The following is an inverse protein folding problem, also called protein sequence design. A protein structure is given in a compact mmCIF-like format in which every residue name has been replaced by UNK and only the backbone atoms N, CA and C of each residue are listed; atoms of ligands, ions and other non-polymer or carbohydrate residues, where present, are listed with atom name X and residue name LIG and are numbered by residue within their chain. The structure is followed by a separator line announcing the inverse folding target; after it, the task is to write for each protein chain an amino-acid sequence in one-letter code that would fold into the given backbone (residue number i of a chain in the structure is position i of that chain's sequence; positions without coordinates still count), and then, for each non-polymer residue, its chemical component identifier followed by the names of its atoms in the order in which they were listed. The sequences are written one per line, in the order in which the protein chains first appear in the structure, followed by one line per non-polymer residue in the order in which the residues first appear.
data_IF_359436639888
#
_entry.id   IF_359436639888
#
_cell.length_a   1.000
_cell.length_b   1.000
_cell.length_c   1.000
_cell.angle_alpha   90.00
_cell.angle_beta   90.00
_cell.angle_gamma   90.00
#
_symmetry.space_group_name_H-M   'P 1'
#
loop_
_entity.id
_entity.type
_entity.pdbx_description
1 polymer ?
#
# COMPACT_ATOMS: atom_id res chain seq x y z
N UNK A 1 12.67 7.48 19.23
CA UNK A 1 12.13 8.80 18.73
C UNK A 1 13.40 9.56 18.00
N UNK A 2 14.33 9.56 18.81
CA UNK A 2 15.74 10.61 18.01
C UNK A 2 16.05 10.42 16.21
N UNK A 3 15.81 9.32 16.05
CA UNK A 3 15.51 8.50 14.43
C UNK A 3 14.91 9.42 13.53
N UNK A 4 13.59 9.62 13.88
CA UNK A 4 12.38 10.09 13.05
C UNK A 4 12.34 12.09 12.81
N UNK A 5 13.19 12.38 14.26
CA UNK A 5 13.45 13.65 14.26
C UNK A 5 14.30 13.88 12.91
N UNK A 6 15.47 13.29 12.89
CA UNK A 6 16.70 13.53 12.30
C UNK A 6 15.98 13.18 10.94
N UNK A 7 15.60 11.87 10.56
CA UNK A 7 15.02 12.01 9.56
C UNK A 7 14.46 13.29 8.80
N UNK A 8 13.18 13.20 9.67
CA UNK A 8 12.39 14.67 9.36
C UNK A 8 13.26 15.27 8.89
N UNK A 9 14.35 16.44 9.86
CA UNK A 9 15.00 17.56 9.23
C UNK A 9 15.76 17.18 8.23
N UNK A 10 16.28 15.77 8.07
CA UNK A 10 16.90 15.73 6.70
C UNK A 10 16.01 15.22 5.64
N UNK A 11 15.14 15.32 6.08
CA UNK A 11 14.55 15.34 4.36
C UNK A 11 13.61 16.82 4.31
N UNK A 12 13.32 17.55 5.12
CA UNK A 12 13.09 19.25 5.12
C UNK A 12 14.24 20.45 4.65
N UNK A 13 15.41 19.70 5.01
CA UNK A 13 16.70 20.42 4.10
C UNK A 13 17.12 19.74 2.89
N UNK A 14 16.89 18.13 2.60
CA UNK A 14 16.64 17.73 1.39
C UNK A 14 15.73 18.72 0.25
N UNK A 15 14.69 18.49 0.68
CA UNK A 15 12.97 18.95 0.09
C UNK A 15 13.23 20.35 -0.93
N UNK A 16 14.71 20.89 0.05
CA UNK A 16 15.00 22.99 -0.57
C UNK A 16 16.01 22.68 -1.61
N UNK A 17 17.34 21.26 -1.25
CA UNK A 17 17.96 21.23 -2.57
C UNK A 17 17.93 20.64 -3.86
N UNK A 18 18.03 20.91 -4.54
CA UNK A 18 17.96 20.39 -5.84
C UNK A 18 18.56 19.05 -5.89
N UNK A 19 17.24 18.02 -6.14
CA UNK A 19 17.63 16.67 -5.63
C UNK A 19 17.81 16.24 -7.24
N UNK A 20 18.65 15.13 -7.46
CA UNK A 20 18.62 14.21 -8.10
C UNK A 20 17.40 13.75 -8.29
N UNK A 21 16.92 12.89 -9.52
CA UNK A 21 15.35 12.10 -10.01
C UNK A 21 15.45 10.76 -8.87
N UNK A 22 16.23 10.25 -8.76
CA UNK A 22 16.63 9.09 -7.67
C UNK A 22 16.11 9.66 -6.40
N UNK A 23 16.89 11.10 -5.71
CA UNK A 23 16.36 11.49 -4.69
C UNK A 23 14.83 11.52 -4.62
N UNK A 24 14.82 12.32 -5.19
CA UNK A 24 13.10 12.43 -5.99
C UNK A 24 12.02 11.36 -5.43
N UNK A 25 12.41 10.61 -6.23
CA UNK A 25 11.97 9.21 -6.42
C UNK A 25 11.67 8.50 -5.01
N UNK A 26 12.61 8.46 -4.01
CA UNK A 26 12.79 8.26 -2.70
C UNK A 26 12.10 8.95 -1.48
N UNK A 27 12.37 10.50 -2.17
CA UNK A 27 11.11 11.60 -1.23
C UNK A 27 9.64 10.84 -1.35
N UNK A 28 9.15 10.49 -2.76
CA UNK A 28 8.04 10.07 -3.40
C UNK A 28 7.63 8.74 -2.82
N UNK A 29 8.30 7.90 -2.20
CA UNK A 29 8.23 6.86 -1.59
C UNK A 29 7.93 6.61 -0.33
N UNK A 30 8.76 7.72 0.85
CA UNK A 30 8.82 8.43 2.14
C UNK A 30 7.35 8.75 2.08
N UNK A 31 6.95 9.84 0.93
CA UNK A 31 5.59 10.48 0.95
C UNK A 31 4.44 9.33 1.18
N UNK A 32 4.39 8.17 0.36
CA UNK A 32 3.58 7.03 0.21
C UNK A 32 3.00 6.83 1.36
N UNK A 33 4.51 6.29 2.59
CA UNK A 33 4.73 5.27 3.42
C UNK A 33 3.94 6.32 4.51
N UNK A 34 4.20 7.66 4.67
CA UNK A 34 3.74 8.49 5.37
C UNK A 34 2.20 9.28 5.19
N UNK A 35 1.84 9.15 4.31
CA UNK A 35 0.27 8.63 3.86
C UNK A 35 -0.28 7.67 4.47
N UNK A 36 0.22 6.27 4.10
CA UNK A 36 -0.41 4.75 4.53
C UNK A 36 -0.12 5.13 6.17
N UNK A 37 0.98 5.02 6.63
CA UNK A 37 0.64 5.48 8.18
C UNK A 37 -0.17 6.37 9.30
N UNK A 38 -1.02 7.42 8.54
CA UNK A 38 -1.51 8.29 8.80
C UNK A 38 -3.36 7.54 8.69
N UNK A 39 -3.42 7.31 7.80
CA UNK A 39 -4.21 6.11 6.62
C UNK A 39 -4.34 5.08 8.15
N UNK A 40 -3.28 4.39 8.38
CA UNK A 40 -3.54 3.41 9.87
C UNK A 40 -3.55 3.70 10.61
N UNK A 41 -3.24 5.24 11.57
CA UNK A 41 -4.03 5.84 12.75
C UNK A 41 -5.20 6.08 12.46
N UNK A 42 -5.98 6.57 11.44
CA UNK A 42 -7.23 6.85 11.26
C UNK A 42 -7.80 5.64 11.46
N UNK A 43 -8.23 4.37 11.06
CA UNK A 43 -8.40 3.37 10.85
C UNK A 43 -8.68 3.03 12.55
N UNK A 44 -7.36 2.62 13.18
CA UNK A 44 -7.21 2.40 14.78
C UNK A 44 -7.73 3.29 15.45
N UNK A 45 -7.99 4.79 15.07
CA UNK A 45 -8.50 5.39 16.14
C UNK A 45 -10.15 5.67 15.78
N UNK A 46 -10.31 5.51 14.64
CA UNK A 46 -11.83 5.59 13.84
C UNK A 46 -12.00 7.29 13.31
N UNK A 47 -10.53 8.01 13.37
CA UNK A 47 -10.66 8.78 12.58
C UNK A 47 -11.15 8.91 11.16
N UNK A 48 -12.54 9.79 11.20
CA UNK A 48 -13.27 9.96 9.88
C UNK A 48 -12.90 11.02 8.97
N UNK A 49 -12.35 11.91 9.45
CA UNK A 49 -11.75 13.21 8.44
C UNK A 49 -10.64 12.73 7.57
N UNK A 50 -9.72 12.31 8.82
CA UNK A 50 -8.29 11.47 8.89
C UNK A 50 -8.16 10.41 8.01
N UNK A 51 -9.54 9.79 8.14
CA UNK A 51 -9.51 8.47 6.88
C UNK A 51 -9.84 8.99 5.73
N UNK A 52 -10.67 10.09 5.29
CA UNK A 52 -11.21 10.55 4.21
C UNK A 52 -9.92 11.43 3.16
N UNK A 53 -9.50 12.52 4.57
CA UNK A 53 -7.92 12.94 4.10
C UNK A 53 -6.91 11.99 3.78
N UNK A 54 -6.82 11.15 3.95
CA UNK A 54 -5.48 10.37 4.03
C UNK A 54 -5.87 9.24 2.33
N UNK A 55 -6.92 8.91 2.11
CA UNK A 55 -7.30 8.34 1.07
C UNK A 55 -7.28 9.39 -0.19
N UNK A 56 -7.60 10.44 -0.22
CA UNK A 56 -7.68 12.02 -1.06
C UNK A 56 -6.05 12.03 -1.43
N UNK A 57 -5.24 11.60 -0.71
CA UNK A 57 -3.81 11.83 -0.25
C UNK A 57 -3.26 10.78 -1.14
N UNK A 58 -3.71 9.25 -0.99
CA UNK A 58 -3.27 8.18 -1.88
C UNK A 58 -3.87 8.36 -3.21
N UNK A 59 -4.65 8.63 -3.80
CA UNK A 59 -5.82 8.81 -5.08
C UNK A 59 -4.86 9.03 -6.13
N UNK A 60 -3.69 10.05 -6.05
CA UNK A 60 -2.92 10.33 -7.28
C UNK A 60 -1.88 9.25 -6.99
N UNK A 61 -1.44 8.28 -6.52
CA UNK A 61 -0.34 7.27 -6.68
C UNK A 61 -0.86 6.09 -6.90
N UNK A 62 -2.37 5.99 -6.30
CA UNK A 62 -2.61 4.68 -7.08
C UNK A 62 -3.48 4.98 -8.90
N UNK A 63 -3.44 6.19 -9.26
CA UNK A 63 -3.81 6.81 -10.82
C UNK A 63 -2.59 6.62 -11.33
N UNK A 64 -1.27 6.93 -11.18
CA UNK A 64 -0.29 6.62 -11.54
C UNK A 64 0.63 5.76 -11.79
N UNK A 65 0.12 4.91 -10.69
CA UNK A 65 0.88 3.27 -10.92
C UNK A 65 0.13 2.43 -11.45
N UNK A 66 -1.24 2.91 -11.91
CA UNK A 66 -2.49 2.31 -12.75
C UNK A 66 -3.41 1.01 -12.10
N UNK A 67 -3.31 1.64 -10.90
CA UNK A 67 -4.35 0.81 -10.14
C UNK A 67 -5.80 1.02 -10.43
N UNK A 68 -6.28 0.83 -11.78
CA UNK A 68 -7.11 1.92 -12.22
C UNK A 68 -8.44 1.36 -11.67
N UNK A 69 -8.41 0.18 -11.04
CA UNK A 69 -10.00 -0.27 -10.13
C UNK A 69 -10.32 0.35 -9.03
N UNK A 70 -8.97 0.33 -8.56
CA UNK A 70 -8.64 0.79 -6.77
C UNK A 70 -8.91 2.52 -6.58
N UNK A 71 -8.30 3.54 -8.34
CA UNK A 71 -8.46 4.45 -8.32
C UNK A 71 -9.76 4.83 -8.47
N UNK A 72 -10.71 4.60 -9.25
CA UNK A 72 -12.12 4.12 -9.64
C UNK A 72 -12.97 4.24 -8.74
N UNK A 73 -12.93 3.05 -7.58
CA UNK A 73 -13.91 2.77 -6.29
C UNK A 73 -13.69 3.64 -5.22
N UNK A 74 -11.67 4.11 -5.28
CA UNK A 74 -12.08 5.21 -4.08
C UNK A 74 -12.08 6.56 -4.26
N UNK A 75 -12.29 6.86 -5.85
CA UNK A 75 -12.59 8.32 -6.37
C UNK A 75 -14.12 8.42 -6.24
N UNK A 76 -14.88 7.39 -6.35
CA UNK A 76 -16.12 7.09 -6.51
C UNK A 76 -16.75 7.46 -4.89
N UNK A 77 -16.19 6.52 -3.87
CA UNK A 77 -16.26 6.31 -2.24
C UNK A 77 -16.12 7.35 -1.89
N UNK A 78 -14.86 8.19 -2.21
CA UNK A 78 -14.39 9.69 -1.10
C UNK A 78 -15.85 10.57 -1.98
N UNK A 79 -16.09 10.35 -2.88
CA UNK A 79 -17.31 11.87 -3.62
C UNK A 79 -18.60 11.62 -3.09
N UNK A 80 -19.07 10.24 -2.49
CA UNK A 80 -19.96 9.71 -1.99
C UNK A 80 -20.29 10.08 -0.36
N UNK A 81 -18.31 10.12 0.17
CA UNK A 81 -18.09 10.31 1.86
C UNK A 81 -18.16 11.92 1.79
N UNK A 82 -17.97 12.70 0.73
CA UNK A 82 -17.52 14.20 0.73
C UNK A 82 -19.60 14.66 1.11
N UNK A 83 -20.32 14.22 0.81
CA UNK A 83 -21.85 14.68 0.31
C UNK A 83 -22.50 13.91 1.68
N UNK A 84 -21.97 12.90 2.12
CA UNK A 84 -22.54 12.29 2.88
C UNK A 84 -23.22 13.18 4.40
N UNK A 85 -22.68 14.28 4.76
CA UNK A 85 -23.51 14.92 5.63
C UNK A 85 -24.15 15.61 4.99
N UNK A 86 -24.75 16.32 4.18
CA UNK A 86 -26.21 16.70 3.10
C UNK A 86 -26.83 15.60 3.34
N UNK A 87 -26.63 14.57 2.35
CA UNK A 87 -27.31 13.24 1.59
C UNK A 87 -27.71 12.08 3.23
N UNK A 88 -26.98 12.06 4.06
CA UNK A 88 -27.59 11.20 4.45
C UNK A 88 -26.89 11.21 6.66
N UNK A 89 -27.54 12.65 6.99
CA UNK A 89 -26.65 13.34 8.44
C UNK A 89 -26.54 12.38 9.64
N UNK A 90 -27.08 11.64 9.51
CA UNK A 90 -27.05 10.41 10.74
C UNK A 90 -26.29 9.29 10.97
N UNK A 91 -25.79 8.84 9.60
CA UNK A 91 -24.92 8.04 9.04
C UNK A 91 -23.56 9.42 9.24
N UNK A 92 -23.52 9.98 9.17
CA UNK A 92 -22.42 11.51 8.88
C UNK A 92 -22.52 11.54 10.22
N UNK A 93 -23.04 11.26 11.02
CA UNK A 93 -23.05 11.40 12.50
C UNK A 93 -22.45 10.29 13.39
N UNK A 94 -22.36 8.96 12.73
CA UNK A 94 -22.21 8.11 13.46
C UNK A 94 -20.90 7.69 12.80
N UNK A 95 -20.57 8.13 11.45
CA UNK A 95 -19.20 7.94 11.20
C UNK A 95 -17.58 8.88 11.92
N UNK A 96 -18.50 10.10 12.36
CA UNK A 96 -17.63 11.07 13.07
C UNK A 96 -17.69 11.00 14.51
N UNK A 97 -18.22 9.89 14.89
CA UNK A 97 -18.17 9.12 15.95
C UNK A 97 -17.29 7.60 16.20
N UNK A 98 -16.47 7.40 14.73
CA UNK A 98 -15.88 6.83 14.77
C UNK A 98 -16.72 5.16 14.69
N UNK A 99 -17.60 4.96 14.24
CA UNK A 99 -18.11 3.93 13.96
C UNK A 99 -18.48 3.43 12.59
N UNK A 100 -17.22 4.02 11.66
CA UNK A 100 -16.57 3.32 10.46
C UNK A 100 -16.13 2.06 10.43
N UNK A 101 -15.58 2.47 11.85
CA UNK A 101 -14.59 1.18 12.34
C UNK A 101 -15.02 0.32 13.27
N UNK A 102 -14.32 -1.39 13.18
CA UNK A 102 -15.07 -1.92 13.72
C UNK A 102 -13.92 -2.31 15.29
N UNK A 103 -14.91 -2.10 16.44
CA UNK A 103 -14.09 -2.49 17.25
C UNK A 103 -14.40 -3.59 18.37
N UNK A 104 -13.55 -4.36 18.77
CA UNK A 104 -13.66 -5.90 19.90
C UNK A 104 -13.72 -5.35 20.98
N UNK A 105 -13.41 -4.40 21.43
CA UNK A 105 -12.78 -4.02 23.03
C UNK A 105 -12.91 -2.29 22.94
N UNK A 106 -12.99 -1.96 24.00
CA UNK A 106 -13.18 -0.24 24.59
C UNK A 106 -11.39 0.51 23.87
N UNK A 107 -10.28 0.12 23.96
CA UNK A 107 -8.91 0.37 23.45
C UNK A 107 -9.03 1.28 22.77
N UNK A 108 -8.80 2.83 22.75
CA UNK A 108 -8.83 3.59 21.97
C UNK A 108 -8.33 3.34 20.38
N UNK A 109 -7.36 2.66 20.48
CA UNK A 109 -6.03 2.12 19.02
C UNK A 109 -6.69 0.73 19.06
N UNK A 110 -7.73 0.28 19.01
CA UNK A 110 -8.57 -0.77 18.58
C UNK A 110 -9.59 -0.88 16.80
N UNK A 111 -9.52 -0.15 16.67
CA UNK A 111 -10.58 -0.05 15.49
C UNK A 111 -9.67 -0.64 14.35
N UNK A 112 -10.65 -1.57 13.63
CA UNK A 112 -10.26 -2.39 12.26
C UNK A 112 -11.71 -1.85 10.75
N UNK A 113 -10.84 -2.38 9.97
CA UNK A 113 -11.59 -1.97 8.86
C UNK A 113 -12.42 -3.16 8.91
N UNK A 114 -13.63 -3.21 8.26
CA UNK A 114 -14.99 -4.37 8.32
C UNK A 114 -14.43 -5.49 7.88
N UNK A 115 -13.39 -5.24 6.43
CA UNK A 115 -12.96 -5.91 5.55
C UNK A 115 -12.23 -7.48 6.46
N UNK A 116 -10.97 -6.40 7.11
CA UNK A 116 -9.91 -7.33 8.11
C UNK A 116 -10.86 -8.08 9.07
N UNK A 117 -11.43 -7.62 9.86
CA UNK A 117 -12.01 -7.84 11.01
C UNK A 117 -13.17 -9.59 10.06
N UNK A 118 -14.14 -9.08 9.22
CA UNK A 118 -14.86 -10.34 7.98
C UNK A 118 -13.43 -11.67 7.59
N UNK A 119 -12.50 -10.98 7.07
CA UNK A 119 -11.47 -11.95 6.93
C UNK A 119 -11.05 -12.81 7.99
N UNK A 120 -10.46 -11.99 9.08
CA UNK A 120 -9.66 -12.53 10.23
C UNK A 120 -10.19 -13.43 11.23
N UNK A 121 -11.58 -12.97 11.53
CA UNK A 121 -12.41 -13.54 12.04
C UNK A 121 -13.85 -14.42 11.18
N UNK A 122 -14.70 -14.21 11.14
CA UNK A 122 -15.27 -14.98 9.93
C UNK A 122 -15.30 -15.99 8.96
N UNK A 123 -14.05 -15.43 8.24
CA UNK A 123 -13.55 -16.17 7.58
C UNK A 123 -12.01 -17.36 8.14
N UNK A 124 -11.80 -16.76 8.92
CA UNK A 124 -10.86 -17.82 9.45
C UNK A 124 -11.50 -18.89 10.33
N UNK A 125 -12.48 -19.02 11.48
CA UNK A 125 -12.93 -19.99 11.93
C UNK A 125 -13.59 -20.77 10.75
N UNK A 126 -14.15 -20.48 9.31
CA UNK A 126 -13.91 -21.28 7.96
C UNK A 126 -13.36 -22.17 7.44
N UNK A 127 -11.81 -21.38 7.39
CA UNK A 127 -10.83 -22.14 7.20
C UNK A 127 -10.12 -23.43 7.54
N UNK A 128 -10.69 -24.36 8.19
CA UNK A 128 -10.39 -25.42 8.84
C UNK A 128 -9.93 -26.60 7.25
N UNK A 129 -9.64 -27.67 7.83
CA UNK A 129 -8.92 -28.54 7.08
C UNK A 129 -9.61 -29.00 5.52
N UNK A 130 -9.22 -28.63 4.70
CA UNK A 130 -10.64 -28.36 3.24
C UNK A 130 -10.91 -27.48 2.58
N UNK A 131 -10.55 -26.35 3.17
CA UNK A 131 -11.23 -25.15 2.50
C UNK A 131 -12.26 -24.84 1.92
N UNK A 132 -13.37 -23.47 2.00
CA UNK A 132 -14.60 -23.35 1.26
C UNK A 132 -14.66 -23.14 0.04
N UNK A 133 -13.18 -22.97 -0.61
CA UNK A 133 -12.94 -22.73 -2.13
C UNK A 133 -12.06 -23.79 -2.58
N UNK A 134 -11.77 -25.13 -2.57
CA UNK A 134 -11.04 -26.14 -2.83
C UNK A 134 -12.22 -27.02 -3.17
N UNK A 135 -13.17 -26.83 -4.02
CA UNK A 135 -14.28 -27.90 -4.20
C UNK A 135 -14.94 -27.04 -5.47
N UNK A 136 -15.85 -27.80 -5.76
CA UNK A 136 -17.09 -27.14 -6.71
C UNK A 136 -17.91 -26.18 -5.75
N UNK A 137 -18.10 -25.22 -5.63
CA UNK A 137 -18.24 -23.66 -4.80
C UNK A 137 -19.40 -23.88 -4.53
N UNK A 138 -19.86 -23.22 -3.15
CA UNK A 138 -20.75 -23.33 -2.26
C UNK A 138 -22.12 -22.54 -2.92
N UNK A 139 -23.28 -23.32 -2.98
CA UNK A 139 -24.05 -23.13 -3.64
C UNK A 139 -24.87 -22.33 -2.99
N UNK A 140 -25.82 -21.34 -3.64
CA UNK A 140 -26.46 -20.38 -3.00
C UNK A 140 -27.46 -20.93 -1.81
N UNK A 141 -28.06 -21.74 -1.59
CA UNK A 141 -28.83 -22.39 -0.29
C UNK A 141 -27.20 -22.67 0.44
N UNK A 142 -26.63 -22.96 0.83
CA UNK A 142 -25.06 -23.00 1.40
C UNK A 142 -25.07 -22.22 2.14
N UNK A 143 -24.64 -21.12 0.68
CA UNK A 143 -24.26 -19.40 1.36
C UNK A 143 -25.45 -19.03 2.52
N UNK A 144 -26.58 -19.25 2.01
CA UNK A 144 -27.97 -18.59 2.85
C UNK A 144 -28.24 -19.27 4.18
N UNK A 145 -27.42 -20.74 4.30
CA UNK A 145 -27.48 -21.50 5.75
C UNK A 145 -26.19 -21.32 6.15
N UNK A 146 -24.95 -20.74 5.42
CA UNK A 146 -23.97 -20.74 5.98
C UNK A 146 -24.11 -18.98 6.88
N UNK A 147 -24.42 -18.36 6.46
CA UNK A 147 -25.05 -16.67 6.61
C UNK A 147 -25.60 -16.46 7.58
N UNK A 148 -26.87 -16.98 7.97
CA UNK A 148 -27.70 -17.10 9.18
C UNK A 148 -27.15 -18.34 10.27
N UNK A 149 -26.56 -19.21 9.97
CA UNK A 149 -25.75 -19.83 10.99
C UNK A 149 -25.09 -19.41 11.79
N UNK A 150 -23.77 -18.56 10.70
CA UNK A 150 -22.00 -18.49 10.94
C UNK A 150 -21.99 -17.27 12.47
N UNK A 151 -22.91 -16.66 12.90
CA UNK A 151 -22.94 -15.66 14.01
C UNK A 151 -22.95 -16.44 15.36
N UNK A 152 -24.17 -17.81 15.37
CA UNK A 152 -24.32 -18.34 16.05
C UNK A 152 -23.30 -19.64 16.31
N UNK A 153 -22.73 -19.93 15.44
CA UNK A 153 -21.58 -20.88 15.44
C UNK A 153 -20.34 -20.46 15.51
N UNK A 154 -20.53 -19.28 15.49
CA UNK A 154 -18.85 -18.36 16.02
C UNK A 154 -18.98 -18.05 17.36
N UNK A 155 -20.26 -17.93 18.11
CA UNK A 155 -20.70 -17.75 19.46
C UNK A 155 -20.66 -19.50 20.42
N UNK A 156 -20.65 -20.54 20.01
CA UNK A 156 -20.52 -21.47 20.29
C UNK A 156 -19.26 -22.28 19.89
N UNK A 157 -18.55 -21.84 19.42
CA UNK A 157 -17.27 -22.30 19.44
C UNK A 157 -16.47 -21.06 20.39
N UNK A 158 -16.99 -20.24 20.43
CA UNK A 158 -16.33 -19.02 21.27
C UNK A 158 -15.94 -19.57 22.75
N UNK A 159 -17.49 -19.86 23.10
CA UNK A 159 -17.93 -20.29 24.24
C UNK A 159 -17.23 -21.91 24.94
N UNK A 160 -17.44 -22.42 23.45
CA UNK A 160 -16.93 -24.43 23.94
C UNK A 160 -15.46 -24.32 24.19
N UNK A 161 -14.33 -23.17 23.59
CA UNK A 161 -13.13 -22.60 23.75
C UNK A 161 -12.39 -22.28 24.99
N UNK A 162 -13.33 -21.30 25.57
CA UNK A 162 -14.38 -20.45 27.22
C UNK A 162 -13.85 -22.02 27.84
N UNK A 163 -14.50 -22.59 27.49
CA UNK A 163 -15.35 -23.72 28.65
C UNK A 163 -14.01 -24.79 28.44
N UNK A 164 -13.27 -25.52 27.54
CA UNK A 164 -12.31 -26.54 27.29
C UNK A 164 -10.98 -25.91 27.25
N UNK A 165 -10.62 -24.62 28.09
CA UNK A 165 -9.36 -24.07 28.50
C UNK A 165 -8.66 -23.85 26.76
N UNK A 166 -9.29 -24.75 26.16
CA UNK A 166 -8.05 -24.75 24.56
C UNK A 166 -8.71 -23.03 23.65
N UNK A 167 -9.05 -22.19 24.25
CA UNK A 167 -9.10 -21.21 23.84
C UNK A 167 -8.07 -20.51 23.46
N UNK A 168 -7.17 -20.19 22.37
CA UNK A 168 -6.34 -19.44 21.92
C UNK A 168 -5.62 -18.22 22.85
N UNK A 169 -4.90 -18.51 24.03
CA UNK A 169 -4.90 -17.47 25.07
C UNK A 169 -3.86 -16.55 23.83
N UNK A 170 -4.06 -15.94 23.25
CA UNK A 170 -3.26 -14.90 22.65
C UNK A 170 -2.22 -14.77 24.21
N UNK A 171 -1.64 -14.69 24.34
CA UNK A 171 -0.24 -14.08 25.29
C UNK A 171 -1.03 -12.47 25.22
N UNK A 172 -0.58 -12.07 26.14
CA UNK A 172 -1.04 -10.56 26.77
C UNK A 172 0.00 -9.49 25.90
N UNK A 173 0.91 -10.04 25.49
CA UNK A 173 2.28 -9.49 24.12
C UNK A 173 1.85 -10.31 23.11
N UNK A 174 1.20 -9.22 21.96
CA UNK A 174 1.13 -9.23 20.90
C UNK A 174 2.18 -10.09 20.27
N UNK A 175 2.56 -10.92 19.35
CA UNK A 175 3.08 -11.47 19.08
C UNK A 175 4.25 -10.99 17.95
N UNK A 176 3.72 -9.34 17.37
CA UNK A 176 4.43 -8.52 16.73
C UNK A 176 5.69 -8.03 18.14
N UNK A 177 5.50 -7.66 19.18
CA UNK A 177 6.21 -7.55 20.01
C UNK A 177 6.89 -8.41 20.74
N UNK A 178 6.98 -9.89 20.48
CA UNK A 178 7.90 -10.40 21.00
C UNK A 178 9.58 -10.06 20.70
N UNK A 179 10.02 -10.53 22.17
CA UNK A 179 11.71 -9.95 22.09
C UNK A 179 12.70 -10.67 20.51
N UNK A 180 12.25 -11.77 20.23
CA UNK A 180 12.43 -12.56 18.46
C UNK A 180 12.35 -11.84 17.76
N UNK A 181 10.90 -11.30 17.54
CA UNK A 181 10.67 -10.29 16.91
C UNK A 181 11.03 -8.79 16.14
N UNK A 182 11.23 -8.57 17.77
CA UNK A 182 12.11 -7.12 17.69
C UNK A 182 13.51 -7.10 17.55
N UNK A 183 14.32 -7.85 18.04
CA UNK A 183 15.69 -8.58 17.49
C UNK A 183 15.80 -8.32 16.13
N UNK A 184 14.75 -9.13 15.35
CA UNK A 184 15.05 -9.35 14.03
C UNK A 184 14.43 -7.78 12.80
N UNK A 185 13.72 -7.06 13.53
CA UNK A 185 13.00 -5.64 12.77
C UNK A 185 14.33 -4.62 13.40
N UNK A 186 15.03 -4.89 14.70
CA UNK A 186 16.49 -4.11 14.95
C UNK A 186 17.69 -4.91 13.82
N UNK A 187 17.43 -6.07 13.17
CA UNK A 187 18.33 -6.89 12.38
C UNK A 187 18.65 -6.36 11.23
N UNK A 188 16.96 -5.97 10.76
CA UNK A 188 16.84 -5.43 9.42
C UNK A 188 17.15 -4.04 8.74
N UNK A 189 17.08 -3.43 10.25
CA UNK A 189 17.17 -1.52 9.98
C UNK A 189 18.01 -1.30 10.08
N UNK A 190 19.18 -2.40 10.74
CA UNK A 190 20.52 -1.96 10.45
C UNK A 190 20.76 -2.51 9.28
N UNK A 191 20.70 -3.67 8.79
CA UNK A 191 21.24 -3.95 7.57
C UNK A 191 20.53 -3.32 6.12
N UNK A 192 19.31 -2.77 5.99
CA UNK A 192 19.12 -1.18 5.72
C UNK A 192 19.96 0.09 5.46
N UNK A 193 20.59 0.11 6.85
CA UNK A 193 20.97 1.50 7.21
C UNK A 193 22.50 1.16 6.49
N UNK A 194 23.07 -0.04 6.53
CA UNK A 194 24.46 -0.38 6.12
C UNK A 194 24.18 -0.24 4.51
N UNK A 195 23.39 -0.94 4.08
CA UNK A 195 22.70 -1.41 2.10
C UNK A 195 22.80 0.36 2.15
N UNK A 196 22.13 1.72 2.65
CA UNK A 196 21.45 3.06 2.35
C UNK A 196 23.30 3.61 2.14
N UNK A 197 24.05 3.53 3.28
CA UNK A 197 25.33 3.95 3.59
C UNK A 197 26.43 4.11 2.13
N UNK A 198 26.81 2.94 1.69
CA UNK A 198 27.02 2.32 0.52
C UNK A 198 26.12 2.85 -0.83
N UNK A 199 25.10 2.71 -1.26
CA UNK A 199 24.06 3.21 -2.28
C UNK A 199 23.30 4.48 -1.73
N UNK A 200 24.01 5.42 -1.50
CA UNK A 200 23.12 6.48 -1.09
C UNK A 200 22.03 7.01 -2.29
N UNK A 201 21.01 7.43 -1.95
CA UNK A 201 19.80 7.95 -2.91
C UNK A 201 20.01 9.94 -3.22
N UNK A 202 20.59 9.94 -2.34
CA UNK A 202 21.10 11.62 -1.75
C UNK A 202 22.14 12.08 -2.10
N UNK A 203 22.58 11.33 -3.45
CA UNK A 203 23.60 12.15 -4.34
C UNK A 203 23.59 13.53 -5.36
N UNK A 204 23.83 14.07 -5.58
CA UNK A 204 23.51 15.08 -6.66
C UNK A 204 23.90 15.13 -7.76
N UNK A 205 23.68 13.10 -8.55
CA UNK A 205 23.34 12.82 -9.35
C UNK A 205 22.31 13.14 -10.30
N UNK A 206 22.12 13.33 -12.16
CA UNK A 206 21.09 13.83 -12.50
C UNK A 206 20.32 12.76 -12.87
N UNK A 207 20.62 11.34 -13.00
CA UNK A 207 19.77 10.33 -13.38
C UNK A 207 19.02 9.90 -12.37
N UNK A 208 18.00 9.17 -12.78
CA UNK A 208 17.01 8.27 -12.00
C UNK A 208 17.89 6.76 -12.22
N UNK A 209 18.41 6.25 -11.29
CA UNK A 209 19.54 5.13 -11.02
C UNK A 209 18.29 3.93 -10.13
N UNK A 210 18.49 2.51 -10.56
CA UNK A 210 18.44 1.75 -9.40
C UNK A 210 19.56 1.94 -8.38
N UNK A 211 19.07 1.96 -7.39
CA UNK A 211 20.05 1.63 -6.19
C UNK A 211 21.05 0.20 -5.91
N UNK A 212 19.99 -0.98 -6.18
CA UNK A 212 20.44 -2.43 -5.73
C UNK A 212 21.36 -2.63 -6.97
N UNK A 213 21.01 -2.05 -8.22
CA UNK A 213 21.59 -2.93 -9.27
C UNK A 213 22.47 -1.83 -9.92
N UNK A 214 22.33 -0.37 -9.66
CA UNK A 214 23.30 0.87 -10.32
C UNK A 214 22.64 1.19 -11.91
N UNK A 215 21.49 0.13 -12.50
CA UNK A 215 21.24 0.77 -13.97
C UNK A 215 20.89 2.12 -13.68
N UNK A 216 21.15 3.20 -14.67
CA UNK A 216 20.32 4.04 -14.92
C UNK A 216 19.06 3.95 -16.27
N UNK A 217 17.78 4.37 -15.17
CA UNK A 217 16.70 4.49 -16.15
C UNK A 217 16.61 5.29 -17.58
N UNK A 218 16.19 4.81 -18.40
CA UNK A 218 16.23 5.55 -20.05
C UNK A 218 15.21 6.39 -19.50
N UNK A 219 15.49 7.63 -20.61
CA UNK A 219 14.73 8.91 -20.61
C UNK A 219 13.29 8.62 -20.76
N UNK A 220 12.95 8.21 -20.71
CA UNK A 220 11.49 8.08 -20.69
C UNK A 220 10.36 7.32 -19.71
N UNK A 221 11.11 7.07 -18.88
CA UNK A 221 10.85 6.49 -17.41
C UNK A 221 11.03 7.45 -16.42
N UNK A 222 9.67 7.85 -15.89
CA UNK A 222 9.67 9.17 -15.01
C UNK A 222 8.79 8.85 -13.46
N UNK A 223 9.21 7.40 -13.11
CA UNK A 223 8.64 7.48 -11.63
C UNK A 223 8.69 8.25 -10.56
N UNK A 224 9.61 9.34 -10.36
CA UNK A 224 9.90 10.30 -9.57
C UNK A 224 8.82 11.57 -9.83
N UNK A 225 7.69 11.27 -10.92
CA UNK A 225 6.44 12.40 -10.79
C UNK A 225 5.75 11.55 -10.82
N UNK A 226 5.03 10.51 -9.84
CA UNK A 226 4.56 9.83 -9.79
C UNK A 226 2.94 10.57 -9.22
N UNK A 227 3.29 11.80 -8.41
CA UNK A 227 2.30 12.12 -7.85
C UNK A 227 1.66 13.58 -8.72
N UNK A 228 2.25 14.33 -9.71
CA UNK A 228 2.09 15.34 -10.20
C UNK A 228 1.05 14.17 -11.35
N UNK A 229 1.80 13.61 -12.07
CA UNK A 229 0.68 12.63 -12.72
C UNK A 229 -0.08 12.01 -12.56
N UNK A 230 -0.30 11.55 -11.43
CA UNK A 230 -1.63 11.13 -10.57
C UNK A 230 -2.46 12.08 -10.66
N UNK A 231 -2.03 13.54 -10.02
CA UNK A 231 -2.86 14.53 -9.69
C UNK A 231 -3.61 15.13 -11.41
N UNK A 232 -2.56 15.08 -12.43
CA UNK A 232 -2.95 15.28 -13.77
C UNK A 232 -4.41 14.52 -14.10
N UNK A 233 -4.15 12.95 -13.85
CA UNK A 233 -5.45 11.76 -14.31
C UNK A 233 -6.14 11.88 -13.56
N UNK A 234 -6.25 12.73 -12.02
CA UNK A 234 -7.37 12.75 -11.08
C UNK A 234 -8.03 14.07 -11.36
N UNK A 235 -7.47 14.98 -11.94
CA UNK A 235 -8.07 16.47 -12.81
C UNK A 235 -8.73 15.74 -13.99
N UNK A 236 -8.00 14.72 -14.69
CA UNK A 236 -9.15 14.78 -16.08
C UNK A 236 -10.55 13.84 -15.61
N UNK A 237 -10.28 13.35 -14.80
CA UNK A 237 -11.31 12.46 -14.43
C UNK A 237 -12.41 12.96 -13.40
N UNK A 238 -12.59 14.68 -13.27
CA UNK A 238 -13.34 15.52 -12.18
C UNK A 238 -14.33 15.80 -12.90
N UNK A 239 -15.68 15.66 -12.41
CA UNK A 239 -16.40 16.09 -13.15
C UNK A 239 -17.72 15.19 -14.30
N UNK A 240 -16.74 13.88 -14.85
CA UNK A 240 -17.01 12.89 -15.24
C UNK A 240 -17.69 11.79 -14.79
N UNK A 241 -18.90 11.00 -15.59
CA UNK A 241 -19.43 9.91 -14.45
C UNK A 241 -18.60 8.79 -14.67
N UNK A 242 -18.78 8.09 -13.55
CA UNK A 242 -18.02 6.97 -13.18
C UNK A 242 -17.91 5.86 -14.72
N UNK A 243 -19.22 5.33 -15.29
CA UNK A 243 -19.04 4.81 -16.31
C UNK A 243 -18.80 5.54 -17.37
N UNK A 244 -18.00 6.50 -17.68
CA UNK A 244 -17.47 7.09 -18.31
C UNK A 244 -15.88 7.16 -18.89
N UNK A 245 -15.10 6.77 -17.13
CA UNK A 245 -13.88 7.08 -16.61
C UNK A 245 -12.88 5.63 -17.29
N UNK A 246 -12.25 5.77 -18.07
CA UNK A 246 -11.65 5.33 -18.79
C UNK A 246 -10.09 5.73 -18.38
N UNK A 247 -9.18 4.49 -18.00
CA UNK A 247 -7.68 5.14 -18.26
C UNK A 247 -6.71 4.25 -19.13
N UNK A 248 -5.90 5.15 -19.85
CA UNK A 248 -5.32 5.01 -20.61
C UNK A 248 -3.96 4.32 -19.92
N UNK A 249 -2.83 3.58 -20.28
CA UNK A 249 -1.55 3.54 -20.16
C UNK A 249 -1.03 4.47 -20.29
N UNK A 250 -0.94 4.96 -21.33
CA UNK A 250 -0.04 5.91 -21.70
C UNK A 250 -0.07 7.29 -21.00
N UNK A 251 -0.85 7.26 -20.13
CA UNK A 251 -1.11 8.44 -19.34
C UNK A 251 -0.28 8.04 -17.89
N UNK A 252 -0.13 6.54 -17.18
CA UNK A 252 0.07 6.10 -16.18
C UNK A 252 2.02 6.32 -16.49
N UNK A 253 2.59 6.11 -15.29
CA UNK A 253 3.57 6.24 -14.98
C UNK A 253 4.83 4.92 -15.65
N UNK A 254 5.84 5.47 -15.94
CA UNK A 254 6.57 4.54 -16.54
C UNK A 254 7.96 4.35 -15.67
N UNK A 255 8.05 3.10 -15.52
CA UNK A 255 9.05 2.32 -15.13
C UNK A 255 10.02 2.16 -14.66
N UNK A 256 11.64 2.65 -14.33
CA UNK A 256 12.63 2.22 -14.75
C UNK A 256 12.76 0.80 -15.57
N UNK A 257 12.05 -0.72 -14.82
CA UNK A 257 12.31 -1.62 -15.72
C UNK A 257 10.97 -2.37 -16.17
N UNK A 258 9.98 -0.98 -16.58
CA UNK A 258 9.13 -0.92 -17.58
C UNK A 258 9.39 -2.47 -18.98
N UNK A 259 9.37 -3.62 -19.25
CA UNK A 259 9.00 -4.31 -20.70
C UNK A 259 8.42 -3.19 -21.43
N UNK A 260 9.44 -2.98 -22.47
CA UNK A 260 8.84 -2.14 -23.65
C UNK A 260 7.80 -3.06 -24.42
N UNK A 261 6.37 -2.70 -25.24
CA UNK A 261 6.09 -3.01 -25.35
C UNK A 261 6.35 -3.90 -27.01
N UNK A 262 6.44 -5.24 -26.99
CA UNK A 262 7.23 -5.99 -27.88
C UNK A 262 6.41 -5.26 -29.43
N UNK A 263 6.99 -4.69 -30.17
CA UNK A 263 6.80 -3.93 -31.41
C UNK A 263 6.81 -2.48 -32.00
N UNK A 264 8.21 -1.73 -31.09
CA UNK A 264 8.64 -0.88 -31.63
C UNK A 264 10.00 -1.01 -32.50
N UNK A 265 9.73 -1.18 -34.04
CA UNK A 265 10.88 -1.15 -34.59
C UNK A 265 11.38 -0.15 -34.72
N UNK A 266 12.79 0.00 -33.29
CA UNK A 266 13.70 0.96 -33.05
C UNK A 266 14.85 0.27 -32.79
N UNK A 267 16.02 0.09 -32.96
CA UNK A 267 17.00 -0.64 -33.05
C UNK A 267 17.22 -1.30 -31.38
N UNK A 268 16.87 -2.59 -31.27
CA UNK A 268 16.99 -3.59 -29.76
C UNK A 268 18.20 -2.82 -29.52
N UNK A 269 18.62 -2.13 -28.59
CA UNK A 269 19.68 -2.05 -27.71
C UNK A 269 19.30 -3.26 -26.57
N UNK A 270 20.23 -4.10 -26.42
CA UNK A 270 20.19 -5.14 -25.90
C UNK A 270 19.60 -4.89 -24.59
N UNK A 271 18.56 -5.32 -23.91
CA UNK A 271 17.72 -5.04 -22.31
C UNK A 271 18.56 -6.15 -21.63
N UNK A 272 19.89 -5.27 -20.65
CA UNK A 272 20.40 -6.32 -19.67
C UNK A 272 19.77 -6.47 -18.71
N UNK A 273 18.97 -7.85 -18.83
CA UNK A 273 18.71 -8.73 -17.85
C UNK A 273 19.28 -8.41 -16.32
N UNK A 274 19.16 -7.80 -15.58
CA UNK A 274 20.26 -7.76 -13.85
C UNK A 274 19.87 -8.51 -13.47
N UNK A 275 19.18 -9.96 -13.56
CA UNK A 275 18.93 -10.91 -12.69
C UNK A 275 20.24 -12.32 -13.29
N UNK A 276 20.45 -11.58 -14.34
CA UNK A 276 21.50 -12.64 -15.28
C UNK A 276 22.86 -11.89 -14.86
N UNK A 277 23.63 -12.72 -14.04
CA UNK A 277 25.14 -12.83 -13.94
C UNK A 277 26.22 -12.44 -14.82
N UNK A 278 26.28 -12.87 -15.96
CA UNK A 278 26.33 -12.57 -17.33
C UNK A 278 26.57 -11.21 -18.15
N UNK A 279 24.91 -10.90 -17.92
CA UNK A 279 24.68 -9.22 -18.48
C UNK A 279 24.95 -8.27 -17.74
N UNK A 280 25.15 -8.62 -16.54
CA UNK A 280 25.84 -7.54 -15.81
C UNK A 280 27.37 -7.56 -15.98
N UNK A 281 28.44 -8.57 -16.14
CA UNK A 281 29.86 -8.38 -16.57
C UNK A 281 30.30 -7.82 -18.09
N UNK A 282 28.76 -7.52 -18.77
CA UNK A 282 29.36 -6.80 -20.02
C UNK A 282 28.50 -5.90 -20.09
N UNK A 283 28.08 -4.89 -19.05
CA UNK A 283 27.87 -4.01 -19.08
C UNK A 283 28.57 -3.27 -18.54
N UNK A 284 29.27 -3.58 -17.31
CA UNK A 284 30.99 -3.52 -16.88
C UNK A 284 32.17 -3.24 -17.45
N UNK A 285 31.84 -4.33 -18.48
CA UNK A 285 33.05 -4.25 -19.72
C UNK A 285 32.63 -2.94 -20.45
N UNK A 286 32.00 -2.69 -20.75
CA UNK A 286 31.52 -1.64 -21.75
C UNK A 286 31.93 0.08 -21.13
N UNK A 287 31.91 0.24 -19.87
CA UNK A 287 32.96 1.31 -19.16
C UNK A 287 34.09 1.25 -19.30
N UNK A 288 34.56 0.48 -19.40
CA UNK A 288 36.00 0.82 -19.73
C UNK A 288 36.76 0.58 -21.50
N UNK A 289 36.37 1.00 -22.25
CA UNK A 289 36.93 1.31 -23.82
C UNK A 289 36.72 2.55 -23.78
N UNK A 290 36.61 3.70 -22.89
CA UNK A 290 36.84 5.34 -23.26
C UNK A 290 38.02 5.46 -22.43
#
# INVERSE_FOLDING_TARGET
MHWKVKLYKTYKNCYKRKLSRTSKLWLCFLDMVAILKRFLIAERTGDWLLHLSTLKEMLPYLAASGHNLYTKSAYFYLSQMQNLESDHPDIHAHFMNGKHVVRRSDRFWAGLSTDLVIEQVLMRSVKSTGGLTTGRGMGEIQRALWLLSIPTLAEYNHTMQQLTGTGYKTSDQHIENSKTRMERDNKDSNLLTEFLTDRNPFTNDKTLRNIETGMVADSDAYADEAKTVGDKIIESIAGNLVSEISFKKKDQIVTPDAKRPSGSNISQQPQVDPQLMFQRLTAVGQDKNH
#
